data_IF_744127565409
#
_entry.id   IF_744127565409
#
_cell.length_a   1.000
_cell.length_b   1.000
_cell.length_c   1.000
_cell.angle_alpha   90.00
_cell.angle_beta   90.00
_cell.angle_gamma   90.00
#
_symmetry.space_group_name_H-M   'P 1'
#
loop_
_entity.id
_entity.type
_entity.pdbx_description
1 polymer ?
#
# COMPACT_ATOMS: atom_id res chain seq x y z
N UNK A 1 -24.64 -33.99 3.45
CA UNK A 1 -23.87 -33.27 4.58
C UNK A 1 -22.49 -34.13 3.88
N UNK A 2 -21.83 -33.49 3.02
CA UNK A 2 -20.70 -34.41 2.84
C UNK A 2 -19.32 -33.86 3.54
N UNK A 3 -18.21 -34.73 3.43
CA UNK A 3 -17.31 -34.59 4.64
C UNK A 3 -16.33 -33.67 4.33
N UNK A 4 -16.46 -32.75 5.25
CA UNK A 4 -14.84 -32.22 5.21
C UNK A 4 -13.55 -32.98 5.45
N UNK A 5 -12.83 -33.26 4.57
CA UNK A 5 -11.89 -33.60 4.35
C UNK A 5 -10.61 -33.02 4.66
N UNK A 6 -9.94 -33.03 6.21
CA UNK A 6 -8.99 -33.06 6.95
C UNK A 6 -7.80 -33.29 6.55
N UNK A 7 -6.41 -32.68 5.63
CA UNK A 7 -5.17 -33.12 5.28
C UNK A 7 -3.96 -32.60 5.69
N UNK A 8 -2.88 -32.63 6.31
CA UNK A 8 -2.16 -32.64 7.31
C UNK A 8 -0.93 -31.92 6.85
N UNK A 9 -0.38 -31.11 7.29
CA UNK A 9 1.19 -30.86 7.73
C UNK A 9 1.46 -29.90 8.50
N UNK A 10 1.90 -29.68 9.43
CA UNK A 10 2.60 -29.38 10.62
C UNK A 10 1.26 -28.54 11.52
N UNK A 11 0.38 -29.03 12.26
CA UNK A 11 -0.21 -28.35 13.09
C UNK A 11 1.29 -28.05 14.29
N UNK A 12 1.63 -26.69 14.08
CA UNK A 12 2.38 -26.28 15.46
C UNK A 12 1.48 -24.94 15.99
N UNK A 13 0.44 -24.82 15.74
CA UNK A 13 -0.26 -23.54 16.51
C UNK A 13 -1.88 -24.31 16.62
N UNK A 14 -2.22 -23.97 17.99
CA UNK A 14 -3.46 -24.16 18.47
C UNK A 14 -4.53 -23.34 17.61
N UNK A 15 -5.20 -23.40 17.26
CA UNK A 15 -6.49 -22.76 16.50
C UNK A 15 -6.27 -22.33 15.19
N UNK A 16 -5.93 -22.99 14.23
CA UNK A 16 -6.20 -22.33 12.85
C UNK A 16 -7.67 -22.66 12.18
N UNK A 17 -8.22 -21.90 11.47
CA UNK A 17 -9.78 -22.02 10.84
C UNK A 17 -9.23 -22.05 8.91
N UNK A 18 -9.10 -23.47 8.39
CA UNK A 18 -8.92 -22.92 6.93
C UNK A 18 -10.12 -23.90 6.23
N UNK A 19 -10.40 -23.50 5.06
CA UNK A 19 -11.42 -23.35 4.07
C UNK A 19 -11.19 -23.47 2.55
N UNK A 20 -10.49 -24.39 2.48
CA UNK A 20 -9.65 -24.64 0.93
C UNK A 20 -8.80 -26.17 0.80
N UNK A 21 -8.28 -25.76 -0.31
CA UNK A 21 -7.47 -27.05 -0.35
C UNK A 21 -5.83 -26.33 -0.68
N UNK A 22 -4.50 -26.86 -0.42
CA UNK A 22 -2.98 -26.72 -0.55
C UNK A 22 -2.53 -25.59 0.06
N UNK A 23 -2.92 -25.32 1.46
CA UNK A 23 -2.48 -24.50 1.69
C UNK A 23 -1.97 -24.87 2.79
N UNK A 24 -0.47 -24.01 2.96
CA UNK A 24 0.64 -24.15 4.26
C UNK A 24 1.08 -23.33 4.93
N UNK A 25 0.69 -23.57 6.55
CA UNK A 25 0.94 -22.62 7.62
C UNK A 25 1.99 -23.02 8.81
N UNK A 26 2.35 -22.18 8.94
CA UNK A 26 3.29 -22.32 10.15
C UNK A 26 2.49 -20.70 11.48
N UNK A 27 1.80 -21.28 12.87
CA UNK A 27 1.64 -20.07 13.72
C UNK A 27 0.01 -20.66 13.96
N UNK A 28 0.03 -19.85 14.93
CA UNK A 28 -1.51 -19.75 15.80
C UNK A 28 -2.78 -19.41 14.97
N UNK A 29 -3.76 -19.49 15.09
CA UNK A 29 -4.89 -18.34 15.29
C UNK A 29 -5.49 -17.83 14.00
N UNK A 30 -4.80 -18.37 12.68
CA UNK A 30 -4.90 -17.89 11.36
C UNK A 30 -6.10 -18.31 10.90
N UNK A 31 -6.94 -17.65 9.94
CA UNK A 31 -8.09 -18.00 9.21
C UNK A 31 -8.30 -17.80 7.70
N UNK A 32 -8.58 -18.80 7.09
CA UNK A 32 -7.99 -18.82 5.68
C UNK A 32 -9.21 -19.35 4.78
N UNK A 33 -9.97 -18.75 3.79
CA UNK A 33 -11.05 -19.09 2.79
C UNK A 33 -10.28 -18.91 1.37
N UNK A 34 -9.84 -19.88 0.93
CA UNK A 34 -9.22 -20.04 -0.46
C UNK A 34 -7.79 -21.26 -0.03
N UNK A 35 -7.52 -21.33 -1.81
CA UNK A 35 -6.85 -22.23 -1.83
C UNK A 35 -5.45 -21.58 -1.68
N UNK A 36 -3.90 -23.02 -2.14
CA UNK A 36 -2.66 -22.30 -2.21
C UNK A 36 -1.95 -21.58 -1.34
N UNK A 37 -2.19 -20.94 -0.58
CA UNK A 37 -1.89 -20.18 0.23
C UNK A 37 -0.41 -20.70 1.15
N UNK A 38 0.22 -19.90 1.48
CA UNK A 38 1.64 -20.00 1.93
C UNK A 38 1.91 -18.62 3.48
N UNK A 39 1.25 -19.38 4.69
CA UNK A 39 1.56 -18.29 6.13
C UNK A 39 2.70 -18.78 6.63
N UNK A 40 3.39 -17.86 7.64
CA UNK A 40 4.23 -18.00 8.56
C UNK A 40 3.91 -16.51 9.15
N UNK A 41 3.33 -16.95 10.47
CA UNK A 41 2.55 -16.13 11.49
C UNK A 41 1.47 -15.95 11.64
N UNK A 42 1.10 -16.05 12.99
CA UNK A 42 -0.39 -15.53 13.76
C UNK A 42 -1.25 -14.94 13.67
N UNK A 43 -2.56 -15.11 13.83
CA UNK A 43 -3.40 -14.31 13.77
C UNK A 43 -4.26 -13.75 12.10
N UNK A 44 -3.68 -14.27 11.34
CA UNK A 44 -3.63 -13.87 10.03
C UNK A 44 -5.31 -14.45 9.24
N UNK A 45 -5.99 -13.31 8.98
CA UNK A 45 -6.88 -13.53 8.18
C UNK A 45 -7.19 -13.38 7.06
N UNK A 46 -7.12 -14.59 5.94
CA UNK A 46 -7.33 -14.19 4.47
C UNK A 46 -8.37 -14.80 3.73
N UNK A 47 -8.91 -13.81 3.18
CA UNK A 47 -9.94 -14.48 1.82
C UNK A 47 -9.82 -14.29 0.32
N UNK A 48 -8.63 -15.36 -0.05
CA UNK A 48 -8.36 -15.16 -1.44
C UNK A 48 -7.67 -16.30 -1.79
N UNK A 49 -6.89 -16.32 -2.51
CA UNK A 49 -6.02 -17.96 -3.40
C UNK A 49 -4.92 -16.94 -3.22
N UNK A 50 -3.53 -18.26 -3.54
CA UNK A 50 -1.92 -17.68 -4.08
C UNK A 50 -1.52 -16.65 -3.20
N UNK A 51 -1.94 -16.23 -1.88
CA UNK A 51 -1.39 -15.39 -1.08
C UNK A 51 -0.27 -16.36 -0.52
N UNK A 52 1.16 -15.70 -0.04
CA UNK A 52 2.44 -15.46 0.60
C UNK A 52 2.85 -14.52 1.83
N UNK A 53 2.73 -15.21 2.96
CA UNK A 53 2.24 -14.27 3.74
C UNK A 53 3.76 -14.59 4.95
N UNK A 54 4.33 -13.80 5.35
CA UNK A 54 5.39 -13.75 6.66
C UNK A 54 4.82 -12.84 7.62
N UNK A 55 4.74 -12.97 8.66
CA UNK A 55 4.42 -11.69 9.19
C UNK A 55 2.80 -12.11 10.15
N UNK A 56 2.12 -11.44 11.12
CA UNK A 56 1.58 -11.50 12.09
C UNK A 56 0.34 -10.31 11.78
N UNK A 57 -0.92 -10.24 12.28
CA UNK A 57 -1.77 -9.70 12.51
C UNK A 57 -2.51 -9.52 11.21
N UNK A 58 -2.18 -10.32 10.18
CA UNK A 58 -2.77 -9.18 8.56
C UNK A 58 -3.76 -9.69 8.26
N UNK A 59 -4.68 -9.11 7.79
CA UNK A 59 -6.36 -8.91 7.00
C UNK A 59 -6.07 -8.83 5.32
N UNK A 60 -6.43 -9.61 4.48
CA UNK A 60 -6.41 -9.71 3.39
C UNK A 60 -7.62 -10.34 2.81
N UNK A 61 -7.90 -9.64 1.88
CA UNK A 61 -9.02 -10.11 0.96
C UNK A 61 -8.72 -9.74 -0.57
N UNK A 62 -8.31 -10.71 -1.35
CA UNK A 62 -7.78 -10.80 -2.86
C UNK A 62 -6.64 -11.74 -2.88
N UNK A 63 -6.29 -11.95 -4.35
CA UNK A 63 -5.44 -12.97 -4.31
C UNK A 63 -4.31 -12.42 -4.67
N UNK A 64 -3.39 -13.70 -4.64
CA UNK A 64 -1.81 -13.62 -5.48
C UNK A 64 -0.92 -12.44 -4.75
N UNK A 65 -1.45 -12.01 -3.16
CA UNK A 65 -0.54 -11.16 -2.83
C UNK A 65 0.69 -11.59 -1.95
N UNK A 66 2.24 -11.08 -1.63
CA UNK A 66 3.47 -10.86 -1.54
C UNK A 66 3.52 -10.08 -0.27
N UNK A 67 3.69 -10.65 0.95
CA UNK A 67 3.70 -9.94 2.60
C UNK A 67 4.96 -10.35 2.87
N UNK A 68 5.50 -9.41 3.77
CA UNK A 68 6.61 -9.76 4.67
C UNK A 68 6.06 -8.35 5.62
N UNK A 69 5.87 -8.76 6.61
CA UNK A 69 5.51 -7.45 7.42
C UNK A 69 4.31 -7.71 8.31
N UNK A 70 4.03 -7.02 9.83
CA UNK A 70 2.98 -7.54 10.40
C UNK A 70 2.04 -6.21 9.94
N UNK A 71 0.52 -6.36 10.73
CA UNK A 71 -0.54 -5.62 10.77
C UNK A 71 -1.36 -5.33 9.58
N UNK A 72 -0.98 -5.75 8.48
CA UNK A 72 -1.26 -5.57 7.17
C UNK A 72 -2.48 -5.43 6.74
N UNK A 73 -3.57 -5.00 6.07
CA UNK A 73 -4.66 -4.49 5.59
C UNK A 73 -4.85 -4.46 4.13
N UNK A 74 -4.93 -5.37 3.19
CA UNK A 74 -5.52 -5.63 2.08
C UNK A 74 -7.38 -5.74 1.64
N UNK A 75 -7.35 -4.85 0.40
CA UNK A 75 -8.66 -5.41 -0.21
C UNK A 75 -7.87 -5.36 -1.69
N UNK A 76 -7.54 -6.20 -2.48
CA UNK A 76 -7.49 -6.27 -3.74
C UNK A 76 -6.18 -7.34 -4.37
N UNK A 77 -5.79 -7.47 -5.53
CA UNK A 77 -4.77 -8.55 -5.70
C UNK A 77 -3.41 -8.17 -6.00
N UNK A 78 -2.32 -9.12 -6.59
CA UNK A 78 -1.35 -8.86 -7.20
C UNK A 78 -0.22 -7.68 -5.91
N UNK A 79 -0.72 -7.69 -5.19
CA UNK A 79 0.18 -6.39 -4.09
C UNK A 79 1.51 -7.30 -3.39
N UNK A 80 2.57 -6.46 -3.54
CA UNK A 80 3.58 -6.97 -3.06
C UNK A 80 4.09 -5.85 -1.67
N UNK A 81 4.25 -6.61 -0.60
CA UNK A 81 4.59 -5.26 0.29
C UNK A 81 6.09 -5.87 1.28
N UNK A 82 7.33 -5.36 1.45
CA UNK A 82 7.62 -5.75 2.37
C UNK A 82 8.27 -4.85 3.33
N UNK A 83 8.13 -4.81 4.75
CA UNK A 83 8.33 -3.99 5.60
C UNK A 83 9.51 -4.28 6.66
N UNK A 84 9.36 -3.30 7.56
CA UNK A 84 10.32 -3.74 9.19
C UNK A 84 9.76 -3.56 10.21
N UNK A 85 8.22 -2.80 9.64
CA UNK A 85 7.82 -1.93 11.06
C UNK A 85 6.05 -2.93 10.71
N UNK A 86 5.15 -2.10 11.00
CA UNK A 86 3.88 -2.50 11.11
C UNK A 86 3.19 -1.38 10.56
N UNK A 87 2.21 -1.86 9.84
CA UNK A 87 0.85 -0.82 9.55
C UNK A 87 0.42 -0.33 8.25
N UNK A 88 0.42 -1.25 6.81
CA UNK A 88 -0.05 -0.71 5.64
C UNK A 88 -1.35 -0.67 5.27
N UNK A 89 -2.13 0.07 4.92
CA UNK A 89 -3.71 -0.29 4.38
C UNK A 89 -3.80 -0.16 3.21
N UNK A 90 -4.61 -1.12 1.95
CA UNK A 90 -4.28 -0.49 0.76
C UNK A 90 -5.85 -1.12 0.35
N UNK A 91 -6.46 -0.49 -0.74
CA UNK A 91 -7.33 -0.82 -1.38
C UNK A 91 -7.26 -0.56 -2.71
N UNK A 92 -6.81 -1.12 -3.38
CA UNK A 92 -6.60 -1.45 -4.99
C UNK A 92 -5.83 -2.55 -5.38
N UNK A 93 -5.07 -3.02 -6.91
CA UNK A 93 -4.46 -4.14 -7.15
C UNK A 93 -2.63 -3.47 -7.51
N UNK A 94 -2.35 -4.51 -7.99
CA UNK A 94 -0.63 -4.16 -8.59
C UNK A 94 0.47 -3.59 -7.90
N UNK A 95 -0.21 -3.00 -6.64
CA UNK A 95 0.88 -1.91 -5.41
C UNK A 95 1.91 -2.53 -4.98
N UNK A 96 3.16 -1.68 -5.02
CA UNK A 96 4.25 -1.98 -4.55
C UNK A 96 5.28 -1.60 -3.11
N UNK A 97 5.17 -1.90 -2.31
CA UNK A 97 5.28 -0.90 -1.19
C UNK A 97 6.59 -1.69 -0.14
N UNK A 98 7.80 -0.38 -0.35
CA UNK A 98 8.71 -1.02 0.65
C UNK A 98 8.90 0.41 1.75
N UNK A 99 8.35 0.01 2.48
CA UNK A 99 8.18 1.20 4.20
C UNK A 99 6.57 0.74 4.72
N UNK A 100 6.87 1.62 5.60
CA UNK A 100 5.18 1.73 6.74
C UNK A 100 4.71 2.28 6.69
N UNK A 101 3.43 2.51 7.34
CA UNK A 101 2.65 3.56 7.82
C UNK A 101 1.67 3.87 6.50
N UNK A 102 1.86 3.15 5.38
CA UNK A 102 1.76 3.49 4.21
C UNK A 102 -0.16 3.60 4.63
N UNK A 103 -0.88 4.46 3.23
CA UNK A 103 -2.51 4.62 3.08
C UNK A 103 -2.42 4.79 1.48
N UNK A 104 -2.77 3.33 0.47
CA UNK A 104 -3.01 3.77 -0.60
C UNK A 104 -4.55 3.35 -1.04
N UNK A 105 -5.49 4.10 -1.96
CA UNK A 105 -7.01 3.65 -2.38
C UNK A 105 -6.10 3.79 -3.91
N UNK A 106 -6.09 3.00 -4.58
CA UNK A 106 -6.16 2.81 -6.21
C UNK A 106 -4.64 1.50 -6.64
N UNK A 107 -4.51 2.11 -7.64
CA UNK A 107 -3.92 0.41 -8.82
C UNK A 107 -2.12 0.98 -9.04
N UNK A 108 -1.70 -0.62 -9.06
CA UNK A 108 -0.50 0.17 -10.02
C UNK A 108 0.99 0.96 -9.06
N UNK A 109 0.43 1.15 -7.94
CA UNK A 109 1.18 2.44 -7.10
C UNK A 109 2.67 1.49 -6.55
N UNK A 110 3.48 2.52 -6.80
CA UNK A 110 4.89 2.05 -6.34
C UNK A 110 5.95 3.00 -5.05
N UNK A 111 5.92 2.96 -4.69
CA UNK A 111 5.85 3.41 -3.28
C UNK A 111 7.39 3.19 -2.36
N UNK A 112 8.10 3.76 -2.20
CA UNK A 112 9.76 3.45 -1.26
C UNK A 112 9.41 4.77 0.03
N UNK A 113 9.13 3.99 0.80
CA UNK A 113 8.73 5.38 2.23
C UNK A 113 7.93 5.09 3.14
N UNK A 114 7.87 5.88 4.36
CA UNK A 114 7.04 5.28 5.38
C UNK A 114 5.98 6.59 5.26
N UNK A 115 4.53 6.29 6.17
CA UNK A 115 3.89 7.20 6.47
C UNK A 115 3.26 7.71 5.18
N UNK A 116 2.71 7.95 3.59
CA UNK A 116 2.66 8.61 2.61
C UNK A 116 0.60 7.95 2.20
N UNK A 117 0.48 8.39 1.71
CA UNK A 117 -1.28 8.94 1.40
C UNK A 117 -1.44 9.02 0.22
N UNK A 118 -2.24 8.03 -0.35
CA UNK A 118 -2.24 7.80 -2.05
C UNK A 118 -3.68 7.66 -2.05
N UNK A 119 -4.43 8.56 -3.25
CA UNK A 119 -5.42 8.25 -3.37
C UNK A 119 -5.27 8.43 -5.31
N UNK A 120 -5.70 7.21 -5.77
CA UNK A 120 -5.21 7.28 -7.23
C UNK A 120 -4.02 6.25 -8.12
N UNK A 121 -3.79 6.12 -9.50
CA UNK A 121 -3.45 5.04 -10.20
C UNK A 121 -1.95 5.66 -10.71
N UNK A 122 -1.26 4.78 -10.97
CA UNK A 122 -0.10 4.35 -11.71
C UNK A 122 0.80 5.72 -10.81
N UNK A 123 1.33 5.89 -9.83
CA UNK A 123 2.08 6.92 -8.76
C UNK A 123 3.47 6.03 -8.45
N UNK A 124 3.93 6.60 -8.62
CA UNK A 124 5.49 6.51 -7.90
C UNK A 124 6.20 7.58 -6.94
N UNK A 125 5.97 7.27 -5.56
CA UNK A 125 6.86 7.91 -4.62
C UNK A 125 8.05 7.32 -4.29
N UNK A 126 8.90 8.06 -3.81
CA UNK A 126 10.16 7.44 -2.90
C UNK A 126 10.84 8.89 -2.52
N UNK A 127 10.41 8.43 -1.02
CA UNK A 127 11.21 9.57 0.21
C UNK A 127 12.48 9.11 0.20
N UNK A 128 12.81 10.42 -0.08
CA UNK A 128 14.72 10.26 0.22
C UNK A 128 15.22 10.15 2.06
N UNK A 129 14.54 10.77 2.74
CA UNK A 129 14.55 10.42 4.31
C UNK A 129 14.06 9.63 5.08
N UNK A 130 13.96 8.93 5.50
CA UNK A 130 13.23 7.69 6.72
C UNK A 130 13.26 8.93 8.25
N UNK A 131 12.61 10.38 7.88
CA UNK A 131 12.49 11.07 8.63
C UNK A 131 10.31 11.56 9.00
N UNK A 132 9.54 11.12 9.57
CA UNK A 132 8.08 11.62 9.60
C UNK A 132 7.90 12.50 9.00
N UNK A 133 8.08 12.53 7.63
CA UNK A 133 7.87 13.87 6.28
C UNK A 133 7.05 12.93 5.14
N UNK A 134 6.07 13.09 4.88
CA UNK A 134 4.60 12.46 4.79
C UNK A 134 4.84 13.48 3.18
N UNK A 135 4.66 12.14 2.06
CA UNK A 135 4.24 12.51 0.44
C UNK A 135 2.06 12.53 0.80
N UNK A 136 1.80 13.47 0.42
CA UNK A 136 0.01 13.14 -0.13
C UNK A 136 -0.32 13.49 -1.60
N UNK A 137 -0.50 12.55 -2.17
CA UNK A 137 -0.76 12.11 -3.60
C UNK A 137 -1.99 12.16 -3.81
N UNK A 138 -3.20 12.64 -4.70
CA UNK A 138 -4.20 12.47 -5.22
C UNK A 138 -4.56 13.00 -7.21
N UNK A 139 -3.77 11.69 -7.59
CA UNK A 139 -4.07 12.41 -8.95
C UNK A 139 -3.39 10.71 -9.61
N UNK A 140 -3.21 10.49 -10.65
CA UNK A 140 -2.76 9.50 -11.83
C UNK A 140 -1.63 10.01 -12.26
N UNK A 141 -0.79 9.01 -12.39
CA UNK A 141 0.61 9.16 -12.96
C UNK A 141 1.62 10.67 -12.87
N UNK A 142 1.72 10.28 -11.18
CA UNK A 142 2.02 11.48 -10.19
C UNK A 142 3.55 11.02 -9.50
N UNK A 143 5.01 11.43 -9.98
CA UNK A 143 6.43 11.15 -9.18
C UNK A 143 6.63 12.01 -8.33
N UNK A 144 7.02 11.66 -7.26
CA UNK A 144 7.75 12.42 -6.50
C UNK A 144 9.28 11.86 -5.58
N UNK A 145 10.14 12.50 -6.03
CA UNK A 145 11.59 12.59 -4.98
C UNK A 145 11.52 13.33 -3.94
N UNK A 146 11.64 12.76 -3.06
CA UNK A 146 11.63 13.77 -1.76
C UNK A 146 10.65 13.96 -0.74
N UNK A 147 10.73 14.61 0.66
CA UNK A 147 9.95 14.65 1.45
C UNK A 147 8.61 15.33 1.80
N UNK A 148 7.67 15.44 2.35
CA UNK A 148 6.88 16.42 2.25
C UNK A 148 5.92 17.45 0.86
N UNK A 149 5.94 16.65 0.32
CA UNK A 149 5.13 17.05 -0.67
C UNK A 149 3.72 16.19 -1.03
N UNK A 150 2.94 17.74 -1.65
CA UNK A 150 1.07 17.89 -1.49
C UNK A 150 0.66 17.76 -2.88
N UNK A 151 0.69 16.74 -3.84
CA UNK A 151 0.63 16.99 -5.05
C UNK A 151 -1.45 16.74 -5.14
N UNK A 152 -2.12 17.39 -5.77
CA UNK A 152 -3.93 17.13 -6.30
C UNK A 152 -3.31 17.93 -7.75
N UNK A 153 -3.82 16.78 -8.72
CA UNK A 153 -3.60 17.15 -10.04
C UNK A 153 -3.04 15.47 -10.60
N UNK A 154 -2.97 15.55 -12.13
CA UNK A 154 -2.29 14.10 -12.44
C UNK A 154 -0.95 14.84 -13.46
N UNK A 155 -0.49 14.02 -13.74
CA UNK A 155 0.89 13.94 -14.66
C UNK A 155 1.93 15.25 -13.97
N UNK A 156 1.79 14.95 -12.81
CA UNK A 156 2.81 15.88 -12.12
C UNK A 156 4.01 15.29 -11.57
N UNK A 157 5.16 16.11 -11.31
CA UNK A 157 6.78 15.88 -11.00
C UNK A 157 7.00 16.33 -10.05
N UNK A 158 7.98 15.56 -8.49
CA UNK A 158 8.26 17.16 -7.84
C UNK A 158 9.75 16.45 -7.66
N UNK A 159 10.78 16.77 -7.37
CA UNK A 159 12.13 16.36 -7.08
C UNK A 159 12.92 17.80 -5.65
N UNK A 160 12.62 17.02 -5.03
CA UNK A 160 12.53 17.73 -3.44
C UNK A 160 11.72 18.30 -2.55
N UNK A 161 12.29 19.00 -1.61
CA UNK A 161 10.91 18.06 -0.21
C UNK A 161 10.51 19.63 -0.16
N UNK A 162 9.15 19.69 0.27
CA UNK A 162 7.62 20.79 1.03
C UNK A 162 7.54 21.58 -0.15
N UNK A 163 7.11 20.93 -1.70
CA UNK A 163 6.64 21.35 -2.32
C UNK A 163 4.96 20.95 -2.17
N UNK A 164 3.97 21.97 -3.43
CA UNK A 164 3.03 21.61 -3.02
C UNK A 164 2.11 21.89 -4.52
N UNK A 165 1.75 21.11 -5.46
CA UNK A 165 1.30 21.36 -6.85
C UNK A 165 -0.51 21.24 -6.55
N UNK A 166 -0.73 22.08 -7.15
CA UNK A 166 -2.09 21.61 -7.63
C UNK A 166 -2.73 22.29 -9.14
N UNK A 167 -3.34 20.97 -9.95
CA UNK A 167 -3.08 21.48 -11.38
C UNK A 167 -2.53 19.97 -11.66
N UNK A 168 -2.16 20.02 -13.10
CA UNK A 168 -2.04 18.99 -14.08
C UNK A 168 -0.92 19.44 -14.73
N UNK A 169 0.09 18.71 -15.00
CA UNK A 169 0.83 18.49 -16.11
C UNK A 169 2.44 19.67 -15.22
N UNK A 170 2.22 19.59 -14.18
CA UNK A 170 3.58 20.53 -13.83
C UNK A 170 4.75 19.63 -12.92
N UNK A 171 5.94 20.26 -12.98
CA UNK A 171 6.75 20.00 -12.85
C UNK A 171 7.61 20.72 -11.86
N UNK A 172 8.57 20.61 -10.73
CA UNK A 172 9.04 21.11 -9.34
C UNK A 172 10.35 20.37 -9.38
N UNK A 173 11.49 21.66 -9.31
CA UNK A 173 12.71 20.63 -9.65
C UNK A 173 12.84 21.92 -8.16
N UNK A 174 12.99 21.33 -6.86
CA UNK A 174 13.68 22.19 -5.72
C UNK A 174 12.83 22.04 -4.10
N UNK A 175 13.51 22.67 -3.02
CA UNK A 175 13.31 22.86 -2.01
C UNK A 175 12.16 23.71 -1.60
N UNK A 176 11.30 23.71 -0.65
CA UNK A 176 10.25 24.85 -0.55
C UNK A 176 11.03 25.19 0.84
N UNK A 177 11.08 26.38 1.66
CA UNK A 177 11.39 26.63 2.66
C UNK A 177 10.03 26.55 3.76
N UNK A 178 10.60 25.66 4.89
CA UNK A 178 9.83 25.18 5.85
C UNK A 178 8.48 26.00 6.04
N UNK A 179 8.23 27.41 5.95
CA UNK A 179 7.80 28.01 6.13
C UNK A 179 6.16 28.74 5.13
N UNK A 180 6.46 28.39 3.57
CA UNK A 180 5.76 28.70 2.73
C UNK A 180 6.13 27.42 1.82
N UNK A 181 6.90 26.75 1.14
CA UNK A 181 6.80 25.75 0.61
C UNK A 181 7.01 26.49 -1.18
N UNK A 182 7.29 25.38 -2.23
CA UNK A 182 7.37 25.86 -3.68
C UNK A 182 5.64 25.59 -3.88
N UNK A 183 4.61 26.67 -4.23
CA UNK A 183 3.32 26.41 -4.47
C UNK A 183 3.02 26.46 -5.91
N UNK A 184 2.45 25.28 -6.32
CA UNK A 184 2.22 25.56 -8.20
C UNK A 184 0.87 25.64 -8.32
N UNK A 185 -0.33 26.35 -8.79
CA UNK A 185 -1.43 26.53 -9.00
C UNK A 185 -2.01 26.78 -10.09
N UNK A 186 -1.89 25.89 -11.06
CA UNK A 186 -2.89 26.60 -12.42
C UNK A 186 -4.42 27.41 -11.96
N UNK A 187 -4.10 28.81 -12.50
CA UNK A 187 -5.51 29.08 -12.40
C UNK A 187 -6.21 29.17 -13.76
N UNK A 188 -7.39 28.83 -13.58
CA UNK A 188 -8.18 28.58 -14.46
C UNK A 188 -8.94 29.78 -14.30
N UNK A 189 -8.89 31.37 -15.20
CA UNK A 189 -9.09 32.51 -15.23
C UNK A 189 -10.46 32.20 -16.11
N UNK A 190 -11.63 32.25 -15.63
CA UNK A 190 -12.94 32.52 -16.25
C UNK A 190 -13.76 33.87 -16.22
N UNK A 191 -13.45 35.13 -16.68
CA UNK A 191 -14.09 35.83 -17.08
C UNK A 191 -15.94 36.63 -15.66
N UNK A 192 -15.11 38.11 -15.18
CA UNK A 192 -16.27 38.73 -14.69
C UNK A 192 -17.49 39.11 -15.92
N UNK A 193 -18.67 38.29 -15.97
CA UNK A 193 -20.00 38.83 -16.44
C UNK A 193 -20.23 40.32 -16.02
N UNK A 194 -20.08 41.03 -16.66
CA UNK A 194 -20.45 42.90 -16.77
C UNK A 194 -22.12 42.64 -16.75
#
# INVERSE_FOLDING_TARGET
MLKLLLMIFHDNGDDNAISGDDNALIGDDNAIIGDDNAIIGDDNAIIGDDNAIIGDDNAIIGDDNAIIGDDIAIIGDDNAIIVEGDDNALIGDDNAIIGDDNAIIGDDNAIIGDDNAIIGDDNAIIDTIMLFLVCCCIGVEVGIEGDDNAIIGDDNAIIGDNNAIIGDDNAIIGYGDEEEGVVVVDTLYTEENI
#
